data_IF_784380443085
#
_entry.id   IF_784380443085
#
_cell.length_a   1.000
_cell.length_b   1.000
_cell.length_c   1.000
_cell.angle_alpha   90.00
_cell.angle_beta   90.00
_cell.angle_gamma   90.00
#
_symmetry.space_group_name_H-M   'P 1'
#
loop_
_entity.id
_entity.type
_entity.pdbx_description
1 polymer ?
#
# COMPACT_ATOMS: atom_id res chain seq x y z
N UNK A 1 12.86 -6.02 -12.14
CA UNK A 1 11.49 -5.72 -12.33
C UNK A 1 11.56 -4.00 -12.30
N UNK A 2 10.82 -3.40 -12.94
CA UNK A 2 10.85 -1.86 -13.28
C UNK A 2 10.49 -1.32 -11.92
N UNK A 3 11.35 -0.29 -10.50
CA UNK A 3 11.50 -0.13 -9.48
C UNK A 3 10.04 0.53 -9.61
N UNK A 4 9.31 0.15 -8.98
CA UNK A 4 7.65 0.55 -8.46
C UNK A 4 8.59 2.06 -7.82
N UNK A 5 7.59 2.90 -8.25
CA UNK A 5 8.13 4.40 -7.34
C UNK A 5 7.50 4.34 -6.18
N UNK A 6 6.95 3.78 -5.39
CA UNK A 6 6.67 3.08 -4.56
C UNK A 6 7.63 1.96 -4.07
N UNK A 7 7.47 1.38 -2.61
CA UNK A 7 7.84 0.32 -2.13
C UNK A 7 6.76 -0.35 -1.32
N UNK A 8 7.28 -1.47 -1.11
CA UNK A 8 5.70 -2.70 -0.92
C UNK A 8 5.36 -2.06 0.39
N UNK A 9 6.30 -1.08 1.60
CA UNK A 9 6.01 -1.04 2.66
C UNK A 9 5.26 0.26 2.61
N UNK A 10 5.34 1.32 1.81
CA UNK A 10 4.68 2.42 1.55
C UNK A 10 3.17 1.66 1.17
N UNK A 11 3.07 1.35 -0.21
CA UNK A 11 1.87 0.75 -0.29
C UNK A 11 0.93 0.38 1.00
N UNK A 12 1.14 -0.80 1.50
CA UNK A 12 0.83 -1.65 2.62
C UNK A 12 0.88 -0.09 3.85
N UNK A 13 1.16 0.47 4.18
CA UNK A 13 1.21 1.56 4.81
C UNK A 13 0.41 3.07 4.50
N UNK A 14 -0.14 2.79 3.62
CA UNK A 14 -1.48 3.75 2.73
C UNK A 14 -2.65 2.95 3.20
N UNK A 15 -2.57 2.03 2.58
CA UNK A 15 -3.83 0.51 2.82
C UNK A 15 -4.21 0.79 4.42
N UNK A 16 -2.83 0.79 5.19
CA UNK A 16 -3.31 0.75 7.03
C UNK A 16 -4.12 1.99 7.68
N UNK A 17 -3.37 3.01 6.82
CA UNK A 17 -4.20 4.47 7.26
C UNK A 17 -5.55 4.84 6.77
N UNK A 18 -6.24 3.72 5.84
CA UNK A 18 -7.39 3.85 5.19
C UNK A 18 -8.39 2.77 6.06
N UNK A 19 -7.40 1.62 6.91
CA UNK A 19 -7.98 1.11 7.76
C UNK A 19 -8.43 2.13 9.02
N UNK A 20 -7.00 2.18 9.50
CA UNK A 20 -7.72 3.12 10.56
C UNK A 20 -8.02 5.18 10.48
N UNK A 21 -9.24 4.24 9.53
CA UNK A 21 -9.94 5.52 9.53
C UNK A 21 -9.46 7.06 8.20
N UNK A 22 -8.64 6.88 8.03
CA UNK A 22 -8.03 8.15 6.78
C UNK A 22 -8.72 7.61 5.67
N UNK A 23 -9.82 9.06 4.96
CA UNK A 23 -10.37 9.17 3.95
C UNK A 23 -8.93 8.23 2.78
N UNK A 24 -9.73 7.39 2.19
CA UNK A 24 -8.95 7.21 0.55
C UNK A 24 -8.46 8.33 -0.12
N UNK A 25 -9.20 9.37 -0.50
CA UNK A 25 -8.69 10.65 -1.28
C UNK A 25 -7.48 11.60 -0.36
N UNK A 26 -7.95 11.74 1.06
CA UNK A 26 -6.53 12.48 1.71
C UNK A 26 -4.83 11.31 1.64
N UNK A 27 -5.36 9.82 1.29
CA UNK A 27 -4.35 9.57 1.47
C UNK A 27 -3.76 9.30 0.37
N UNK A 28 -4.28 9.60 -1.07
CA UNK A 28 -4.27 9.81 -2.34
C UNK A 28 -3.53 11.03 -2.50
N UNK A 29 -3.98 11.38 -2.03
CA UNK A 29 -3.17 13.78 -1.83
C UNK A 29 -1.69 13.49 -1.34
N UNK A 30 -1.77 12.74 -0.10
CA UNK A 30 -0.50 12.54 0.54
C UNK A 30 0.77 11.86 0.00
N UNK A 31 0.08 11.14 -0.96
CA UNK A 31 1.27 10.46 -1.42
C UNK A 31 1.46 10.46 -3.34
N UNK A 32 0.23 11.98 -3.49
CA UNK A 32 0.26 11.81 -5.26
C UNK A 32 0.29 10.95 -6.23
N UNK A 33 -0.90 10.16 -5.79
CA UNK A 33 -1.57 9.09 -6.32
C UNK A 33 -3.02 9.04 -6.62
N UNK A 34 -3.18 8.55 -7.70
CA UNK A 34 -5.01 8.42 -7.83
C UNK A 34 -5.35 7.69 -7.08
N UNK A 35 -6.71 7.50 -7.18
CA UNK A 35 -7.62 6.72 -6.23
C UNK A 35 -7.76 5.16 -6.85
N UNK A 36 -7.95 4.98 -8.56
CA UNK A 36 -7.10 3.68 -8.96
C UNK A 36 -6.24 3.40 -8.55
N UNK A 37 -5.42 3.72 -8.50
CA UNK A 37 -3.82 3.38 -7.60
C UNK A 37 -3.99 2.60 -6.63
N UNK A 38 -4.93 3.46 -5.74
CA UNK A 38 -5.27 2.81 -4.00
C UNK A 38 -5.74 1.62 -3.93
N UNK A 39 -7.18 1.53 -5.00
CA UNK A 39 -8.00 0.40 -5.06
C UNK A 39 -6.93 -0.84 -5.97
N UNK A 40 -6.15 -0.81 -6.82
CA UNK A 40 -4.99 -1.57 -7.56
C UNK A 40 -4.12 -2.22 -6.24
N UNK A 41 -3.42 -1.27 -5.35
CA UNK A 41 -3.05 -1.74 -3.79
C UNK A 41 -3.43 -2.79 -3.28
N UNK A 42 -5.08 -1.97 -2.85
CA UNK A 42 -6.30 -3.27 -1.75
C UNK A 42 -6.51 -4.01 -2.33
N UNK A 43 -6.60 -4.43 -3.71
CA UNK A 43 -6.58 -5.63 -4.53
C UNK A 43 -4.96 -6.88 -4.49
N UNK A 44 -3.88 -5.86 -4.46
CA UNK A 44 -3.01 -6.86 -4.37
C UNK A 44 -2.35 -7.28 -2.83
N UNK A 45 -2.40 -6.34 -2.40
CA UNK A 45 -1.81 -6.64 -1.31
C UNK A 45 -2.81 -5.82 0.14
N UNK A 46 -4.40 -5.43 -0.10
CA UNK A 46 -5.59 -5.71 1.31
C UNK A 46 -6.19 -6.59 2.30
N UNK A 47 -4.90 -7.83 2.21
CA UNK A 47 -5.09 -8.85 2.93
C UNK A 47 -3.80 -9.13 3.33
N UNK A 48 -2.78 -8.63 3.15
CA UNK A 48 -1.27 -9.08 3.35
C UNK A 48 -1.11 -7.55 4.44
N UNK A 49 -0.53 -8.41 5.90
CA UNK A 49 -0.54 -7.09 7.12
C UNK A 49 1.32 -7.27 6.76
N UNK A 50 1.57 -5.89 7.51
CA UNK A 50 2.97 -5.41 7.61
C UNK A 50 4.05 -6.42 8.05
N UNK A 51 3.65 -6.94 8.66
CA UNK A 51 4.12 -8.57 9.33
C UNK A 51 4.42 -9.66 8.25
N UNK A 52 3.59 -9.64 7.25
CA UNK A 52 3.52 -10.80 6.26
C UNK A 52 4.39 -9.94 5.18
N UNK A 53 4.25 -9.19 5.10
CA UNK A 53 5.64 -8.03 4.19
C UNK A 53 7.23 -8.78 4.53
N UNK A 54 7.16 -8.32 5.79
CA UNK A 54 8.56 -8.67 6.24
C UNK A 54 8.61 -9.96 5.87
N UNK A 55 7.66 -11.28 6.33
CA UNK A 55 8.25 -12.59 5.91
C UNK A 55 8.35 -12.72 4.61
N UNK A 56 7.42 -12.18 3.77
CA UNK A 56 7.70 -11.98 2.01
C UNK A 56 8.83 -12.09 1.26
N UNK A 57 9.28 -10.40 2.03
CA UNK A 57 10.95 -10.65 1.56
C UNK A 57 12.29 -11.02 2.57
N UNK A 58 11.85 -12.01 3.23
CA UNK A 58 12.92 -12.88 3.79
C UNK A 58 12.80 -14.36 2.96
N UNK A 59 11.85 -14.47 1.97
CA UNK A 59 11.77 -15.88 1.60
C UNK A 59 12.55 -15.32 -0.35
N UNK A 60 12.91 -14.02 -0.38
CA UNK A 60 13.85 -13.71 -1.80
C UNK A 60 15.69 -13.60 -1.28
#
# INVERSE_FOLDING_TARGET
>A
MKKSRFTEEQIVFALKQAELGTSVPEVCRKLGISDATFYIWRKKYGGISPSELKHMRQLE
#
